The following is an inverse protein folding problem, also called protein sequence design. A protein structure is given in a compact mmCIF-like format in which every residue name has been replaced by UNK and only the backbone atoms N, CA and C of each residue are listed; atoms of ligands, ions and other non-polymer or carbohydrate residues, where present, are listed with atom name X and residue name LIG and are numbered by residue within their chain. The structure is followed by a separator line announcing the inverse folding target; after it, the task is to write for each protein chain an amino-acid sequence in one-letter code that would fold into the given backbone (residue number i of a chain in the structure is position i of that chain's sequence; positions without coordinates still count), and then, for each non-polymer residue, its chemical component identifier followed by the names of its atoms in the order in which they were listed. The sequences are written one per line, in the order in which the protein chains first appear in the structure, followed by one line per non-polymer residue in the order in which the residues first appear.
data_IF_629446437588
#
_entry.id   IF_629446437588
#
_cell.length_a   1.000
_cell.length_b   1.000
_cell.length_c   1.000
_cell.angle_alpha   90.00
_cell.angle_beta   90.00
_cell.angle_gamma   90.00
#
_symmetry.space_group_name_H-M   'P 1'
#
loop_
_entity.id
_entity.type
_entity.pdbx_description
1 polymer ?
#
# COMPACT_ATOMS: atom_id res chain seq x y z
N UNK A 1 21.34 -0.61 42.20
CA UNK A 1 20.14 0.24 42.88
C UNK A 1 19.38 -0.25 41.87
N UNK A 2 18.05 -1.27 42.18
CA UNK A 2 17.25 -1.64 40.61
C UNK A 2 16.30 -0.23 40.31
N UNK A 3 15.98 0.05 38.46
CA UNK A 3 14.61 0.95 38.67
C UNK A 3 13.65 -0.31 38.32
N UNK A 4 12.18 0.17 39.23
CA UNK A 4 10.86 -0.66 39.28
C UNK A 4 10.50 -0.30 37.86
N UNK A 5 10.22 -1.94 36.99
CA UNK A 5 9.21 -1.90 36.21
C UNK A 5 7.46 -1.19 36.44
N UNK A 6 7.23 -0.38 35.98
CA UNK A 6 5.74 -0.16 36.02
C UNK A 6 5.14 -0.86 34.70
N UNK A 7 4.09 -1.70 34.80
CA UNK A 7 3.26 -2.34 34.06
C UNK A 7 2.23 -1.11 34.06
N UNK A 8 1.66 -0.53 32.64
CA UNK A 8 0.43 -0.14 32.38
C UNK A 8 -0.34 -1.13 32.31
N UNK A 9 -1.55 -1.50 33.01
CA UNK A 9 -2.56 -2.35 32.63
C UNK A 9 -3.83 -1.57 31.62
N UNK A 10 -4.00 -1.86 30.64
CA UNK A 10 -4.86 -1.27 30.05
C UNK A 10 -6.45 -1.89 30.32
N UNK A 11 -7.26 -1.24 31.14
CA UNK A 11 -8.37 -1.84 32.04
C UNK A 11 -9.66 -2.41 30.78
N UNK A 12 -10.22 -2.90 30.42
CA UNK A 12 -11.42 -3.45 30.01
C UNK A 12 -12.31 -3.01 30.26
N UNK A 13 -13.26 -2.93 29.74
CA UNK A 13 -15.04 -3.36 29.54
C UNK A 13 -15.49 -1.50 29.18
N UNK A 14 -16.07 -1.62 28.13
CA UNK A 14 -17.52 -2.08 28.63
C UNK A 14 -18.14 -2.73 26.61
N UNK A 15 -19.01 -3.47 26.47
CA UNK A 15 -19.71 -4.21 25.87
C UNK A 15 -20.78 -3.41 24.60
N UNK A 16 -20.45 -3.82 22.96
CA UNK A 16 -21.76 -3.24 22.43
C UNK A 16 -22.93 -4.76 22.90
N UNK A 17 -24.12 -3.86 22.80
CA UNK A 17 -25.78 -4.98 23.36
C UNK A 17 -25.84 -5.82 22.54
N UNK A 18 -26.12 -6.84 22.54
CA UNK A 18 -26.53 -8.55 21.79
C UNK A 18 -27.54 -8.31 21.29
N UNK A 19 -27.88 -8.40 20.13
CA UNK A 19 -29.42 -8.70 19.88
C UNK A 19 -29.29 -10.28 19.55
N UNK A 20 -29.86 -10.70 20.39
CA UNK A 20 -30.87 -12.40 20.17
C UNK A 20 -30.83 -12.85 19.07
N UNK A 21 -30.81 -13.25 17.84
CA UNK A 21 -32.27 -14.32 17.32
C UNK A 21 -32.10 -15.56 17.17
N UNK A 22 -32.89 -16.45 17.31
CA UNK A 22 -33.10 -17.92 17.97
C UNK A 22 -33.04 -18.92 16.66
N UNK A 23 -32.21 -19.67 16.67
CA UNK A 23 -32.39 -20.26 15.51
C UNK A 23 -33.33 -21.65 15.96
N UNK A 24 -34.48 -21.77 14.59
CA UNK A 24 -35.42 -22.71 14.73
C UNK A 24 -34.85 -23.72 14.34
N UNK A 25 -35.15 -24.64 14.83
CA UNK A 25 -35.22 -26.47 14.68
C UNK A 25 -35.51 -26.90 13.41
N UNK A 26 -34.31 -27.72 13.16
CA UNK A 26 -34.37 -29.09 11.75
C UNK A 26 -34.26 -30.13 11.96
N UNK A 27 -35.13 -30.65 12.26
CA UNK A 27 -35.29 -32.85 12.80
C UNK A 27 -35.08 -33.46 11.75
N UNK A 28 -33.90 -33.84 11.71
CA UNK A 28 -33.56 -35.17 11.10
C UNK A 28 -34.34 -36.56 10.79
N UNK A 29 -35.15 -37.10 9.64
CA UNK A 29 -35.61 -38.08 9.81
C UNK A 29 -34.62 -39.70 9.62
N UNK A 30 -34.68 -40.73 10.31
CA UNK A 30 -34.28 -41.99 10.29
C UNK A 30 -34.89 -42.90 9.31
N UNK A 31 -34.35 -43.63 9.04
CA UNK A 31 -34.64 -44.65 8.03
C UNK A 31 -35.54 -45.71 8.10
N UNK A 32 -36.56 -46.15 7.24
CA UNK A 32 -37.51 -47.44 7.48
C UNK A 32 -37.17 -48.39 6.11
N UNK A 33 -37.30 -49.72 6.49
CA UNK A 33 -36.51 -50.86 6.31
C UNK A 33 -37.70 -51.70 5.02
N UNK A 34 -36.40 -52.61 4.59
CA UNK A 34 -37.46 -53.89 4.00
C UNK A 34 -38.00 -54.32 3.11
N UNK A 35 -37.83 -55.22 2.23
CA UNK A 35 -38.04 -55.78 0.37
C UNK A 35 -39.08 -56.26 -0.04
N UNK A 36 -39.13 -57.09 -1.35
CA UNK A 36 -39.66 -58.45 -1.69
C UNK A 36 -39.12 -59.54 -2.49
N UNK A 37 -39.65 -60.31 -2.33
CA UNK A 37 -39.15 -61.41 -2.75
C UNK A 37 -39.02 -61.98 -4.52
N UNK A 38 -37.98 -62.87 -4.36
CA UNK A 38 -37.80 -63.19 -5.63
C UNK A 38 -38.88 -64.05 -6.39
N UNK A 39 -38.76 -64.63 -7.46
CA UNK A 39 -39.04 -65.57 -8.23
C UNK A 39 -37.96 -66.36 -9.03
N UNK A 40 -38.39 -67.45 -8.75
CA UNK A 40 -37.51 -69.14 -9.22
C UNK A 40 -36.89 -68.99 -10.80
N UNK A 41 -35.89 -69.96 -10.77
CA UNK A 41 -35.20 -70.45 -11.54
C UNK A 41 -36.12 -70.93 -13.28
N UNK A 42 -35.50 -70.40 -13.81
CA UNK A 42 -35.22 -71.64 -15.55
C UNK A 42 -33.76 -71.29 -16.31
N UNK A 43 -33.26 -72.62 -16.36
CA UNK A 43 -31.85 -72.92 -16.55
C UNK A 43 -31.64 -72.62 -17.95
N UNK A 44 -30.16 -72.10 -18.11
CA UNK A 44 -29.37 -72.15 -19.41
C UNK A 44 -27.83 -72.70 -19.20
N UNK A 45 -27.51 -73.30 -19.62
CA UNK A 45 -25.61 -73.36 -19.98
C UNK A 45 -24.55 -72.20 -19.81
N UNK A 46 -23.37 -72.35 -19.38
CA UNK A 46 -22.51 -71.16 -18.78
C UNK A 46 -21.96 -70.91 -20.38
N UNK A 47 -21.95 -70.31 -21.25
CA UNK A 47 -20.82 -70.08 -22.29
C UNK A 47 -19.84 -69.04 -21.99
N UNK A 48 -18.53 -69.57 -22.71
CA UNK A 48 -17.25 -69.36 -22.07
C UNK A 48 -16.96 -67.39 -21.94
N UNK A 49 -17.14 -67.38 -20.74
CA UNK A 49 -16.46 -65.62 -20.14
C UNK A 49 -15.14 -65.09 -21.28
N UNK A 50 -15.53 -64.47 -21.89
CA UNK A 50 -14.17 -63.98 -22.37
C UNK A 50 -13.81 -62.20 -21.92
N UNK A 51 -13.31 -62.85 -20.92
CA UNK A 51 -12.34 -61.66 -20.20
C UNK A 51 -12.28 -60.71 -21.50
N UNK A 52 -12.78 -60.22 -21.05
CA UNK A 52 -12.16 -58.61 -22.49
C UNK A 52 -11.62 -57.71 -20.99
N UNK A 53 -10.05 -57.89 -21.49
CA UNK A 53 -9.64 -57.20 -20.90
C UNK A 53 -9.60 -55.56 -20.60
N UNK A 54 -9.97 -55.14 -19.97
CA UNK A 54 -10.12 -53.81 -19.66
C UNK A 54 -8.70 -52.84 -20.32
N UNK A 55 -8.32 -52.17 -21.58
CA UNK A 55 -7.34 -51.57 -21.16
C UNK A 55 -7.14 -50.84 -19.74
N UNK A 56 -5.94 -50.79 -19.72
CA UNK A 56 -5.43 -49.99 -18.28
C UNK A 56 -6.86 -48.37 -19.19
N UNK A 57 -7.01 -47.77 -18.31
CA UNK A 57 -7.34 -46.75 -17.90
C UNK A 57 -6.21 -45.33 -18.33
N UNK A 58 -5.34 -45.30 -19.64
CA UNK A 58 -4.33 -44.47 -19.38
C UNK A 58 -4.22 -43.23 -18.10
N UNK A 59 -3.80 -43.54 -16.98
CA UNK A 59 -3.55 -42.58 -16.87
C UNK A 59 -3.08 -40.92 -17.11
N UNK A 60 -3.75 -40.55 -17.69
CA UNK A 60 -2.94 -39.18 -18.14
C UNK A 60 -2.41 -38.63 -16.92
N UNK A 61 -1.38 -38.66 -16.99
CA UNK A 61 -0.26 -37.98 -15.39
C UNK A 61 -0.34 -36.71 -15.56
N UNK A 62 -1.50 -36.23 -14.95
CA UNK A 62 -1.40 -35.02 -14.56
C UNK A 62 -0.34 -34.96 -13.53
N UNK A 63 0.69 -33.80 -14.10
CA UNK A 63 1.75 -33.01 -13.29
C UNK A 63 0.89 -32.13 -11.84
N UNK A 64 1.02 -32.85 -10.77
CA UNK A 64 -0.03 -31.78 -10.07
C UNK A 64 0.68 -30.54 -10.13
N UNK A 65 0.18 -29.18 -10.23
CA UNK A 65 1.21 -28.05 -10.08
C UNK A 65 0.68 -27.33 -8.63
N UNK A 66 2.07 -26.64 -8.34
CA UNK A 66 1.91 -25.97 -7.07
C UNK A 66 0.65 -25.01 -6.92
N UNK A 67 0.28 -24.81 -8.37
CA UNK A 67 -1.28 -24.12 -8.09
C UNK A 67 -2.44 -24.74 -7.79
N UNK A 68 -2.37 -26.13 -7.82
CA UNK A 68 -3.46 -26.77 -7.50
C UNK A 68 -3.49 -27.28 -5.86
N UNK A 69 -2.56 -26.91 -5.31
CA UNK A 69 -2.62 -26.77 -3.65
C UNK A 69 -3.86 -26.23 -2.96
N UNK A 70 -4.54 -26.78 -1.75
CA UNK A 70 -5.77 -25.71 -0.90
C UNK A 70 -5.44 -24.36 -0.93
N UNK A 71 -5.77 -23.37 -0.52
CA UNK A 71 -5.57 -22.15 -0.11
C UNK A 71 -4.79 -22.13 1.41
N UNK A 72 -5.54 -23.14 2.22
CA UNK A 72 -5.34 -23.35 3.28
C UNK A 72 -4.05 -24.05 3.54
N UNK A 73 -3.39 -24.44 2.77
CA UNK A 73 -1.90 -25.07 3.15
C UNK A 73 -1.00 -24.25 2.41
N UNK A 74 -1.21 -23.46 1.15
CA UNK A 74 -0.84 -22.56 0.73
C UNK A 74 -0.05 -20.87 1.72
N UNK A 75 -1.43 -20.80 2.58
CA UNK A 75 -1.34 -19.77 3.81
C UNK A 75 -0.36 -19.84 5.05
N UNK A 76 -0.46 -21.89 5.57
CA UNK A 76 0.80 -22.48 5.93
C UNK A 76 2.02 -22.14 5.67
N UNK A 77 2.44 -22.73 4.47
CA UNK A 77 3.64 -22.16 3.76
C UNK A 77 4.14 -21.20 3.76
N UNK A 78 3.36 -19.94 3.10
CA UNK A 78 3.55 -18.61 3.10
C UNK A 78 3.53 -18.03 4.69
N UNK A 79 2.83 -18.30 6.23
CA UNK A 79 2.71 -17.99 7.15
C UNK A 79 4.78 -18.39 7.99
N UNK A 80 4.89 -19.64 7.02
CA UNK A 80 6.64 -20.40 7.73
C UNK A 80 7.90 -19.54 7.15
N UNK A 81 7.66 -18.81 5.83
CA UNK A 81 8.49 -18.40 4.74
C UNK A 81 9.15 -17.30 5.71
N UNK A 82 10.40 -16.81 5.26
CA UNK A 82 10.80 -14.96 5.47
C UNK A 82 9.95 -14.16 4.39
N UNK A 83 9.94 -13.04 4.93
CA UNK A 83 8.81 -12.07 3.87
C UNK A 83 9.88 -12.01 2.60
N UNK A 84 11.02 -11.94 2.51
CA UNK A 84 11.50 -11.81 1.13
C UNK A 84 11.17 -13.28 0.33
N UNK A 85 11.07 -14.21 0.72
CA UNK A 85 10.94 -15.41 0.04
C UNK A 85 9.23 -15.86 -0.34
N UNK A 86 8.42 -14.98 1.01
CA UNK A 86 7.06 -14.92 0.33
C UNK A 86 6.75 -13.85 -0.59
N UNK A 87 7.69 -13.11 -0.50
CA UNK A 87 7.37 -11.75 -1.89
C UNK A 87 7.85 -12.39 -3.00
N UNK A 88 8.36 -13.32 -3.21
CA UNK A 88 8.88 -13.88 -4.55
C UNK A 88 7.91 -15.53 -4.71
N UNK A 89 7.94 -16.06 -3.81
CA UNK A 89 6.72 -17.27 -3.53
C UNK A 89 5.40 -15.98 -4.27
N UNK A 90 5.02 -15.31 -3.93
CA UNK A 90 3.70 -14.46 -4.15
C UNK A 90 3.64 -13.96 -5.58
N UNK A 91 4.83 -13.96 -6.19
CA UNK A 91 4.78 -13.58 -7.85
C UNK A 91 4.79 -15.17 -8.70
N UNK A 92 4.43 -15.84 -7.76
CA UNK A 92 4.94 -17.15 -9.13
C UNK A 92 3.63 -17.78 -9.83
N UNK A 93 1.80 -17.74 -8.77
CA UNK A 93 1.04 -17.23 -9.43
C UNK A 93 -0.43 -17.22 -8.50
N UNK A 94 -1.31 -16.78 -9.02
CA UNK A 94 -2.22 -16.17 -8.19
C UNK A 94 -3.13 -16.68 -7.17
N UNK A 95 -2.83 -18.20 -6.72
CA UNK A 95 -3.12 -18.91 -5.37
C UNK A 95 -2.26 -18.43 -4.58
N UNK A 96 -0.99 -18.48 -4.69
CA UNK A 96 0.20 -18.00 -3.76
C UNK A 96 -0.04 -16.65 -3.91
N UNK A 97 -0.45 -15.67 -4.85
CA UNK A 97 -0.36 -14.35 -4.45
C UNK A 97 -1.33 -14.17 -3.48
N UNK A 98 -2.76 -14.83 -3.57
CA UNK A 98 -3.85 -14.58 -2.34
C UNK A 98 -3.45 -15.01 -0.72
N UNK A 99 -2.44 -16.09 -1.31
CA UNK A 99 -2.43 -17.09 -0.37
C UNK A 99 -1.42 -16.02 1.02
N UNK A 100 -0.50 -15.40 0.13
CA UNK A 100 0.56 -14.61 1.07
C UNK A 100 0.33 -13.39 1.21
N UNK A 101 -0.68 -12.58 0.58
CA UNK A 101 -1.62 -11.28 0.64
C UNK A 101 -2.35 -11.33 2.19
N UNK A 102 -2.86 -12.51 2.01
CA UNK A 102 -3.73 -12.82 3.48
C UNK A 102 -2.98 -13.13 4.82
N UNK A 103 -2.09 -13.71 4.60
CA UNK A 103 -0.82 -14.03 5.96
C UNK A 103 -0.50 -12.92 6.36
N UNK A 104 0.04 -11.37 4.86
CA UNK A 104 0.90 -10.48 5.23
C UNK A 104 -0.37 -9.41 6.14
N UNK A 105 -1.42 -9.59 5.71
CA UNK A 105 -2.32 -8.43 5.93
C UNK A 105 -2.98 -9.16 7.76
N UNK A 106 -2.32 -10.31 7.77
CA UNK A 106 -2.72 -11.19 9.35
C UNK A 106 -1.70 -10.83 10.26
N UNK A 107 -0.58 -10.43 9.50
CA UNK A 107 0.79 -9.74 10.42
C UNK A 107 0.45 -7.62 10.23
N UNK A 108 -0.56 -7.68 11.45
CA UNK A 108 -0.82 -6.56 11.49
C UNK A 108 -0.21 -5.28 11.63
N UNK A 109 0.74 -5.12 11.41
CA UNK A 109 1.64 -3.86 11.64
C UNK A 109 2.83 -3.91 10.45
N UNK A 110 2.82 -1.96 10.02
CA UNK A 110 3.34 -1.96 9.16
C UNK A 110 5.12 -1.89 9.34
N UNK A 111 5.77 -2.66 8.09
CA UNK A 111 7.15 -2.76 8.29
C UNK A 111 7.52 -1.26 7.98
N UNK A 112 8.50 -0.79 8.60
CA UNK A 112 9.50 0.54 8.25
C UNK A 112 9.96 0.60 7.69
N UNK A 113 9.82 1.39 6.08
CA UNK A 113 11.01 1.60 5.26
C UNK A 113 12.10 2.68 5.51
N UNK A 114 13.55 2.21 5.62
CA UNK A 114 14.31 3.17 5.55
C UNK A 114 16.05 2.78 4.88
N UNK A 115 16.47 3.67 5.09
CA UNK A 115 17.85 3.73 3.96
C UNK A 115 19.39 4.17 5.44
N UNK A 116 20.05 3.15 5.63
CA UNK A 116 21.29 3.18 6.31
C UNK A 116 21.94 4.06 6.50
N UNK A 117 21.95 5.13 7.32
CA UNK A 117 23.09 6.49 6.69
C UNK A 117 25.03 5.95 6.89
N UNK A 118 25.26 5.07 6.88
CA UNK A 118 26.29 4.20 7.41
C UNK A 118 26.09 2.70 6.34
N UNK A 119 27.47 2.54 5.63
CA UNK A 119 27.99 1.06 5.35
C UNK A 119 27.00 0.08 4.23
N UNK A 120 26.66 0.94 3.65
CA UNK A 120 25.84 0.50 2.23
C UNK A 120 25.07 1.79 1.63
N UNK A 121 25.69 2.50 0.63
CA UNK A 121 25.27 3.63 -0.78
C UNK A 121 24.00 3.37 -1.37
N UNK A 122 23.50 2.18 -1.34
CA UNK A 122 23.02 1.42 -2.22
C UNK A 122 21.77 0.64 -1.43
N UNK A 123 21.61 0.70 -0.48
CA UNK A 123 20.45 -0.01 0.99
C UNK A 123 19.66 0.50 0.95
N UNK A 124 18.10 -0.31 0.80
CA UNK A 124 16.94 -0.27 1.67
C UNK A 124 16.61 -1.25 2.73
N UNK A 125 16.50 -1.07 3.85
CA UNK A 125 15.99 -1.80 5.19
C UNK A 125 14.83 -1.25 5.30
N UNK A 126 13.82 -2.48 5.55
CA UNK A 126 12.48 -2.82 5.92
C UNK A 126 12.69 -3.34 7.17
N UNK A 127 12.16 -2.88 8.21
CA UNK A 127 12.37 -2.91 10.13
C UNK A 127 10.86 -3.27 10.64
N UNK A 128 10.75 -4.52 10.89
CA UNK A 128 9.87 -4.94 12.05
C UNK A 128 9.81 -4.07 12.95
N UNK A 129 9.01 -3.15 13.67
CA UNK A 129 9.61 -2.13 14.73
C UNK A 129 8.65 -3.03 15.88
N UNK A 130 8.15 -4.45 16.06
CA UNK A 130 7.42 -5.43 17.00
C UNK A 130 8.59 -6.57 17.47
N UNK A 131 9.31 -7.24 16.22
CA UNK A 131 9.94 -7.91 16.22
C UNK A 131 11.74 -7.81 16.31
N UNK A 132 12.07 -6.72 16.03
CA UNK A 132 13.33 -6.26 16.03
C UNK A 132 13.88 -7.21 14.44
N UNK A 133 13.45 -7.87 13.88
CA UNK A 133 13.98 -8.04 12.46
C UNK A 133 14.13 -6.85 11.21
N UNK A 134 15.05 -7.18 10.67
CA UNK A 134 15.44 -6.08 9.60
C UNK A 134 15.39 -7.21 7.75
N UNK A 135 15.13 -6.86 7.24
CA UNK A 135 15.30 -6.94 5.90
C UNK A 135 15.85 -5.98 4.87
N UNK A 136 17.15 -6.24 3.80
CA UNK A 136 17.58 -5.37 3.30
C UNK A 136 17.58 -5.63 2.13
N UNK A 137 17.54 -4.77 1.18
CA UNK A 137 17.64 -5.14 0.08
C UNK A 137 18.38 -3.97 -0.84
N UNK A 138 19.10 -4.55 -2.09
CA UNK A 138 19.94 -3.16 -2.92
C UNK A 138 18.81 -2.85 -3.97
N UNK A 139 19.54 -1.56 -4.41
CA UNK A 139 18.55 -1.05 -5.22
C UNK A 139 19.54 -0.20 -6.27
N UNK A 140 19.15 -0.41 -7.25
CA UNK A 140 20.02 -0.11 -8.64
C UNK A 140 20.69 1.52 -8.61
N UNK A 141 19.91 2.49 -7.34
CA UNK A 141 19.64 3.71 -7.34
C UNK A 141 20.27 4.11 -6.31
N UNK A 142 21.09 5.33 -6.01
CA UNK A 142 21.62 6.00 -4.49
C UNK A 142 20.84 6.73 -3.75
N UNK A 143 20.49 5.95 -2.64
CA UNK A 143 19.89 6.58 -1.66
C UNK A 143 20.36 7.80 -0.62
N UNK A 144 21.87 8.19 -0.85
CA UNK A 144 22.38 9.18 -0.48
C UNK A 144 22.05 10.00 -1.45
N UNK A 145 21.48 10.27 -2.84
CA UNK A 145 21.46 11.63 -3.78
C UNK A 145 20.17 11.41 -4.20
N UNK A 146 19.33 10.62 -3.87
CA UNK A 146 17.93 10.35 -4.45
C UNK A 146 17.11 10.26 -3.18
N UNK A 147 15.94 11.20 -3.75
CA UNK A 147 15.01 11.23 -2.69
C UNK A 147 13.36 10.83 -2.86
N UNK A 148 13.37 9.60 -2.16
CA UNK A 148 11.73 8.57 -2.18
C UNK A 148 10.78 9.94 -1.50
N UNK A 149 10.41 10.23 -2.81
CA UNK A 149 8.62 11.50 -2.47
C UNK A 149 7.86 11.14 -2.10
N UNK A 150 7.05 9.60 -2.40
CA UNK A 150 5.90 9.06 -2.15
C UNK A 150 5.79 7.61 -2.20
N UNK A 151 4.87 7.39 -1.58
CA UNK A 151 5.30 5.43 -1.09
C UNK A 151 3.74 4.76 -1.24
N UNK A 152 3.21 4.21 -2.05
CA UNK A 152 1.71 3.10 -2.27
C UNK A 152 2.20 1.86 -3.04
N UNK A 153 1.01 1.25 -2.48
CA UNK A 153 0.73 -0.12 -3.31
C UNK A 153 2.11 -0.78 -3.67
N UNK A 154 3.12 -0.80 -2.81
CA UNK A 154 4.22 -1.35 -3.05
C UNK A 154 5.50 -0.82 -4.22
N UNK A 155 4.76 0.36 -4.26
CA UNK A 155 5.48 0.95 -5.33
C UNK A 155 6.48 2.20 -4.56
N UNK A 156 7.15 2.52 -4.71
CA UNK A 156 8.22 3.53 -4.14
C UNK A 156 8.21 5.12 -5.23
N UNK A 157 8.09 5.97 -5.72
CA UNK A 157 8.18 7.17 -6.20
C UNK A 157 9.27 8.12 -5.81
N UNK A 158 10.84 7.93 -6.90
CA UNK A 158 12.13 8.39 -6.03
C UNK A 158 12.18 9.66 -7.35
N UNK A 159 12.80 10.79 -6.96
CA UNK A 159 13.51 11.70 -7.27
C UNK A 159 14.70 12.15 -7.09
N UNK A 160 15.51 11.74 -8.35
CA UNK A 160 17.05 11.64 -8.62
C UNK A 160 17.36 12.90 -8.77
N UNK A 161 18.31 13.67 -7.94
CA UNK A 161 19.04 14.99 -8.08
C UNK A 161 19.54 14.60 -8.86
N UNK A 162 20.08 15.81 -10.23
CA UNK A 162 21.45 15.88 -11.41
C UNK A 162 22.15 16.57 -10.22
N UNK A 163 23.48 16.43 -10.40
CA UNK A 163 24.74 16.89 -9.73
C UNK A 163 24.79 18.49 -11.11
N UNK A 164 24.42 18.41 -11.90
CA UNK A 164 24.24 19.79 -12.81
C UNK A 164 23.00 20.55 -12.80
N UNK A 165 23.39 21.92 -12.52
CA UNK A 165 22.57 22.64 -12.59
C UNK A 165 21.50 23.11 -13.76
N UNK A 166 21.87 22.52 -14.81
CA UNK A 166 21.49 22.52 -15.93
C UNK A 166 20.74 21.32 -16.21
N UNK A 167 21.06 20.22 -15.82
CA UNK A 167 19.93 18.64 -15.79
C UNK A 167 18.44 18.64 -15.09
N UNK A 168 17.30 18.40 -15.55
CA UNK A 168 16.39 18.70 -14.79
C UNK A 168 16.47 17.03 -13.60
N UNK A 169 15.42 17.31 -12.53
CA UNK A 169 15.41 16.37 -11.28
C UNK A 169 15.40 15.02 -12.09
N UNK A 170 15.59 13.94 -12.02
CA UNK A 170 14.81 12.53 -12.90
C UNK A 170 13.89 12.16 -11.94
N UNK A 171 12.47 11.91 -12.10
CA UNK A 171 11.56 11.00 -11.81
C UNK A 171 11.42 9.67 -11.60
N UNK A 172 11.34 8.62 -11.20
CA UNK A 172 10.99 7.36 -11.88
C UNK A 172 10.44 6.84 -9.93
N UNK A 173 9.52 5.66 -11.07
CA UNK A 173 8.56 5.06 -10.04
C UNK A 173 9.69 3.62 -9.83
N UNK A 174 9.40 3.02 -8.84
CA UNK A 174 10.66 1.76 -8.36
C UNK A 174 9.92 1.25 -7.49
N UNK A 175 9.74 -0.52 -8.01
CA UNK A 175 9.20 -1.15 -6.38
C UNK A 175 10.63 -2.05 -6.48
N UNK A 176 10.83 -2.04 -5.02
CA UNK A 176 11.83 -2.71 -4.66
C UNK A 176 11.89 -4.24 -4.75
N UNK A 177 10.41 -5.23 -4.37
CA UNK A 177 10.68 -6.23 -5.00
C UNK A 177 11.04 -7.27 -5.73
N UNK A 178 10.21 -6.67 -6.91
CA UNK A 178 9.95 -6.54 -8.25
C UNK A 178 11.05 -6.36 -9.45
N UNK A 179 12.09 -5.15 -8.35
CA UNK A 179 13.38 -4.27 -9.18
C UNK A 179 12.45 -3.65 -10.33
N UNK A 180 11.44 -3.24 -10.49
CA UNK A 180 10.65 -3.10 -11.86
C UNK A 180 11.06 -1.67 -11.65
N UNK A 181 11.30 -0.33 -12.99
CA UNK A 181 11.91 0.34 -12.97
C UNK A 181 10.69 1.26 -13.53
N UNK A 182 10.16 2.08 -13.55
CA UNK A 182 9.35 3.31 -14.70
C UNK A 182 9.89 4.60 -14.94
N UNK A 183 10.51 5.01 -15.67
CA UNK A 183 11.21 6.76 -15.86
C UNK A 183 9.81 7.49 -16.33
N UNK A 184 9.96 8.50 -16.21
CA UNK A 184 9.14 9.29 -16.62
C UNK A 184 9.67 10.61 -16.96
N UNK A 185 8.91 11.53 -18.02
CA UNK A 185 9.54 12.02 -19.23
C UNK A 185 10.17 13.72 -18.05
N UNK A 186 11.24 14.07 -18.53
CA UNK A 186 11.77 15.06 -18.45
C UNK A 186 10.98 16.70 -18.08
N UNK A 187 11.00 16.85 -16.76
CA UNK A 187 10.34 18.39 -16.83
C UNK A 187 11.43 19.59 -16.62
N UNK A 188 11.10 20.20 -18.15
CA UNK A 188 12.23 21.29 -17.83
C UNK A 188 11.48 22.09 -17.49
N UNK A 189 12.10 22.89 -17.37
CA UNK A 189 12.42 24.74 -16.21
C UNK A 189 11.26 24.37 -15.13
N UNK A 190 10.89 23.31 -14.38
CA UNK A 190 10.22 23.77 -13.12
C UNK A 190 10.65 22.61 -12.01
N UNK A 191 11.02 22.93 -10.83
CA UNK A 191 11.12 21.84 -9.75
C UNK A 191 9.99 21.95 -8.77
N UNK A 192 10.19 20.54 -8.94
CA UNK A 192 8.51 19.83 -8.06
C UNK A 192 9.07 19.65 -6.90
N UNK A 193 8.27 20.00 -6.19
CA UNK A 193 8.36 19.66 -4.37
C UNK A 193 7.55 18.47 -4.21
N UNK A 194 5.96 18.31 -3.93
CA UNK A 194 5.27 17.62 -3.86
C UNK A 194 4.94 16.83 -4.88
N UNK A 195 4.93 15.38 -4.19
CA UNK A 195 4.67 14.18 -5.69
C UNK A 195 3.41 13.36 -4.78
N UNK A 196 2.67 12.70 -5.67
CA UNK A 196 1.70 11.83 -4.99
C UNK A 196 1.30 11.09 -6.36
N UNK A 197 0.80 9.47 -6.36
CA UNK A 197 0.43 8.55 -6.92
C UNK A 197 -1.00 7.86 -6.81
N UNK A 198 -1.94 7.61 -7.67
CA UNK A 198 -3.32 7.13 -7.23
C UNK A 198 -3.23 5.20 -7.12
N UNK A 199 -2.73 4.80 -7.54
CA UNK A 199 -2.66 3.23 -7.78
C UNK A 199 -1.05 2.61 -8.13
N UNK A 200 -1.02 1.46 -8.52
CA UNK A 200 0.27 1.20 -9.00
C UNK A 200 0.73 1.87 -10.35
N UNK A 201 1.60 1.93 -10.92
CA UNK A 201 2.05 3.09 -12.00
C UNK A 201 2.11 1.70 -13.46
N UNK A 202 1.99 0.25 -12.82
CA UNK A 202 0.92 -0.60 -13.94
C UNK A 202 -0.14 -0.85 -14.22
N UNK A 203 -1.08 -0.12 -13.89
CA UNK A 203 -2.22 0.16 -13.50
C UNK A 203 -3.08 1.62 -14.39
N UNK A 204 -3.22 0.70 -15.85
CA UNK A 204 -4.02 2.13 -16.61
C UNK A 204 -4.62 3.51 -16.30
N UNK A 205 -5.31 3.24 -14.76
CA UNK A 205 -6.38 4.52 -14.11
C UNK A 205 -4.87 5.29 -13.34
N UNK A 206 -4.03 4.75 -13.33
CA UNK A 206 -2.93 5.31 -12.19
C UNK A 206 -2.67 6.78 -12.88
N UNK A 207 -2.77 7.90 -11.75
CA UNK A 207 -2.11 10.07 -12.26
C UNK A 207 -1.22 9.57 -11.12
N UNK A 208 -0.54 10.27 -11.80
CA UNK A 208 0.39 10.84 -11.08
C UNK A 208 0.23 12.81 -10.53
N UNK A 209 0.08 13.17 -9.84
CA UNK A 209 0.15 14.53 -9.25
C UNK A 209 1.33 15.42 -8.42
N UNK A 210 1.92 16.14 -9.88
CA UNK A 210 2.88 16.90 -8.59
C UNK A 210 2.83 18.51 -8.46
N UNK A 211 3.43 18.85 -7.65
CA UNK A 211 3.03 20.16 -7.46
C UNK A 211 5.27 20.49 -8.07
N UNK A 212 4.86 21.83 -8.62
CA UNK A 212 6.37 22.69 -8.89
C UNK A 212 6.45 24.08 -9.37
N UNK A 213 7.11 24.18 -8.96
CA UNK A 213 7.12 26.22 -9.47
C UNK A 213 8.33 26.62 -10.71
N UNK A 214 7.42 27.58 -11.03
CA UNK A 214 8.66 28.16 -12.18
C UNK A 214 10.02 29.21 -11.31
N UNK A 215 10.57 30.06 -12.06
CA UNK A 215 11.95 30.79 -11.09
C UNK A 215 11.00 31.52 -10.59
N UNK A 216 9.80 31.92 -10.83
CA UNK A 216 9.15 33.52 -10.10
C UNK A 216 8.36 32.69 -8.90
N UNK A 217 8.49 31.46 -8.41
CA UNK A 217 7.98 30.52 -7.50
C UNK A 217 6.36 30.71 -7.86
N UNK A 218 5.87 30.43 -8.68
CA UNK A 218 4.60 30.68 -9.19
C UNK A 218 4.46 28.93 -9.19
N UNK A 219 3.25 28.76 -8.32
CA UNK A 219 2.75 26.73 -7.94
C UNK A 219 2.24 26.32 -9.08
N UNK A 220 2.41 25.32 -10.60
CA UNK A 220 1.79 24.93 -11.05
C UNK A 220 1.59 23.29 -10.85
N UNK A 221 0.07 23.05 -10.79
CA UNK A 221 0.39 21.34 -10.24
C UNK A 221 0.13 20.67 -12.10
N UNK A 222 1.04 19.74 -12.17
CA UNK A 222 1.12 19.02 -13.43
C UNK A 222 0.11 17.58 -13.29
N UNK A 223 -0.05 16.77 -14.21
CA UNK A 223 -0.58 15.38 -13.98
C UNK A 223 0.49 14.43 -15.12
N UNK A 224 0.49 12.82 -14.49
CA UNK A 224 1.00 12.56 -15.56
C UNK A 224 0.18 10.49 -15.91
N UNK A 225 -0.18 9.92 -16.44
CA UNK A 225 -0.39 8.45 -16.34
C UNK A 225 0.77 7.97 -17.25
N UNK A 226 0.44 6.59 -16.74
CA UNK A 226 1.39 5.21 -17.26
C UNK A 226 1.66 5.31 -18.84
N UNK A 227 2.27 5.43 -19.81
CA UNK A 227 2.87 5.40 -20.89
C UNK A 227 2.39 6.38 -21.71
N UNK A 228 2.36 7.85 -21.27
CA UNK A 228 2.44 9.11 -21.35
C UNK A 228 3.88 9.41 -21.70
N UNK A 229 4.04 9.95 -22.57
CA UNK A 229 5.37 10.41 -23.22
C UNK A 229 5.78 12.56 -22.52
N UNK A 230 4.17 12.99 -22.19
CA UNK A 230 4.46 13.93 -21.59
C UNK A 230 3.52 14.32 -20.25
N UNK A 231 3.98 15.74 -19.41
CA UNK A 231 2.99 15.82 -19.08
C UNK A 231 1.71 16.89 -19.09
N UNK A 232 0.62 16.95 -18.60
CA UNK A 232 -0.66 17.56 -18.52
C UNK A 232 -0.58 19.14 -17.45
N UNK A 233 -0.75 20.42 -17.73
CA UNK A 233 -0.44 21.47 -16.75
C UNK A 233 -1.93 21.44 -16.64
N UNK A 234 -2.19 21.33 -15.48
CA UNK A 234 -3.22 21.50 -14.85
C UNK A 234 -3.60 23.04 -14.35
N UNK A 235 -4.76 23.55 -15.25
CA UNK A 235 -4.99 25.13 -15.39
C UNK A 235 -5.55 25.34 -13.26
N UNK A 236 -5.25 26.01 -12.67
CA UNK A 236 -5.61 26.69 -11.50
C UNK A 236 -5.03 27.47 -10.72
N UNK A 237 -5.22 28.95 -9.96
CA UNK A 237 -5.11 29.75 -9.25
C UNK A 237 -4.55 28.91 -7.90
N UNK A 238 -3.46 28.06 -7.74
CA UNK A 238 -2.86 27.52 -6.44
C UNK A 238 -2.25 28.83 -5.77
N UNK A 239 -2.15 29.84 -6.41
CA UNK A 239 -1.28 30.70 -4.94
C UNK A 239 0.02 30.72 -5.65
N UNK A 240 0.74 31.52 -5.06
CA UNK A 240 2.60 32.02 -5.36
C UNK A 240 2.68 30.31 -4.40
N UNK A 241 4.21 29.83 -4.68
CA UNK A 241 4.30 28.96 -3.88
C UNK A 241 5.19 29.56 -2.66
N UNK A 242 4.06 29.66 -1.14
CA UNK A 242 4.31 29.32 0.12
C UNK A 242 4.87 27.80 0.12
N UNK A 243 6.49 28.09 0.54
CA UNK A 243 7.69 26.89 0.12
C UNK A 243 7.23 25.60 0.87
N UNK A 244 6.24 25.05 1.06
CA UNK A 244 5.66 24.02 1.54
C UNK A 244 3.89 23.85 1.45
N UNK A 245 4.16 23.02 0.31
CA UNK A 245 2.71 22.23 0.18
C UNK A 245 2.72 21.05 0.95
N UNK A 246 1.76 19.82 1.32
CA UNK A 246 1.92 18.39 1.23
C UNK A 246 0.67 17.85 0.56
N UNK A 247 1.13 17.07 -0.36
CA UNK A 247 0.41 16.27 -1.07
C UNK A 247 -0.14 14.73 -0.54
N UNK A 248 -1.10 14.37 -0.66
CA UNK A 248 -1.65 12.62 -0.61
C UNK A 248 -2.46 12.06 -1.46
N UNK A 249 -3.04 11.40 -1.71
CA UNK A 249 -4.34 10.33 -2.41
C UNK A 249 -5.01 9.68 -1.53
N UNK A 250 -6.13 9.86 -1.28
CA UNK A 250 -7.41 8.99 -0.74
C UNK A 250 -7.88 7.83 -1.67
N UNK A 251 -7.83 6.73 -1.06
CA UNK A 251 -8.57 5.57 -1.89
C UNK A 251 -9.99 6.13 -1.94
N UNK A 252 -10.29 6.13 -0.42
CA UNK A 252 -11.60 5.72 -0.61
C UNK A 252 -12.65 6.95 -0.73
N UNK A 253 -12.15 8.35 -1.21
CA UNK A 253 -12.57 9.68 -1.68
C UNK A 253 -12.46 9.86 -3.15
N UNK A 254 -11.39 8.72 -3.65
CA UNK A 254 -10.82 9.05 -5.12
C UNK A 254 -10.57 9.96 -5.50
N UNK A 255 -9.35 11.28 -4.95
CA UNK A 255 -9.14 12.57 -4.22
C UNK A 255 -7.77 12.66 -4.29
N UNK A 256 -6.67 13.34 -4.97
CA UNK A 256 -5.78 13.58 -4.47
C UNK A 256 -6.53 15.07 -3.16
N UNK A 257 -5.66 15.51 -2.38
CA UNK A 257 -5.51 16.33 -1.21
C UNK A 257 -4.27 17.48 -1.29
N UNK A 258 -4.11 18.51 -1.26
CA UNK A 258 -2.88 19.26 -1.53
C UNK A 258 -3.04 20.22 -0.29
N UNK A 259 -2.54 20.18 0.57
CA UNK A 259 -2.76 21.28 1.61
C UNK A 259 -1.27 22.59 1.42
N UNK A 260 -2.01 23.71 1.12
CA UNK A 260 -1.19 24.85 1.54
C UNK A 260 -1.27 25.33 3.15
N UNK A 261 -0.37 26.38 2.83
CA UNK A 261 -0.76 27.03 4.39
C UNK A 261 -2.01 28.04 4.67
N UNK A 262 -2.60 27.77 3.55
CA UNK A 262 -3.98 28.87 3.43
C UNK A 262 -5.22 28.15 2.99
N UNK A 263 -5.00 27.23 2.30
CA UNK A 263 -5.98 26.16 1.56
C UNK A 263 -6.31 24.97 2.56
N UNK A 264 -7.07 24.12 1.64
CA UNK A 264 -7.06 22.60 1.62
C UNK A 264 -8.12 22.61 0.19
N UNK A 265 -6.83 21.87 -1.24
CA UNK A 265 -7.71 22.04 -2.47
C UNK A 265 -7.76 19.88 -2.45
N UNK A 266 -8.46 19.61 -3.03
CA UNK A 266 -9.09 18.39 -3.33
C UNK A 266 -9.15 18.10 -5.00
N UNK A 267 -8.54 17.09 -5.88
CA UNK A 267 -8.62 17.06 -6.96
C UNK A 267 -8.77 15.47 -7.80
N UNK A 268 -10.15 15.91 -8.14
CA UNK A 268 -10.24 14.12 -8.60
C UNK A 268 -9.61 13.56 -10.04
N UNK A 269 -9.05 12.59 -10.11
CA UNK A 269 -7.90 12.28 -11.14
C UNK A 269 -8.74 12.07 -12.89
N UNK A 270 -9.97 11.41 -12.21
CA UNK A 270 -10.38 10.65 -13.93
C UNK A 270 -11.24 11.89 -14.19
N UNK A 271 -11.94 12.95 -13.52
CA UNK A 271 -13.00 13.45 -14.04
C UNK A 271 -12.45 15.35 -14.04
N UNK A 272 -10.79 15.19 -13.40
CA UNK A 272 -10.02 16.22 -13.73
C UNK A 272 -10.61 17.51 -13.06
N UNK A 273 -11.36 17.45 -11.57
CA UNK A 273 -11.93 18.13 -11.16
C UNK A 273 -11.31 18.88 -9.86
N UNK A 274 -11.80 20.60 -9.52
CA UNK A 274 -10.95 20.94 -8.29
C UNK A 274 -12.08 21.04 -7.32
N UNK A 275 -11.73 21.05 -6.22
CA UNK A 275 -12.12 21.84 -5.07
C UNK A 275 -11.64 22.29 -4.06
N UNK A 276 -12.36 23.50 -3.68
CA UNK A 276 -11.17 23.99 -2.68
C UNK A 276 -11.97 24.69 -1.64
N UNK A 277 -10.97 24.25 -0.52
CA UNK A 277 -12.04 24.46 0.60
C UNK A 277 -10.94 25.66 1.54
N UNK A 278 -11.70 26.64 2.26
CA UNK A 278 -10.88 27.85 2.91
C UNK A 278 -10.67 27.58 4.06
N UNK A 279 -9.74 27.15 4.57
CA UNK A 279 -9.21 26.70 5.59
C UNK A 279 -9.08 28.26 6.26
N UNK A 280 -10.21 28.56 7.57
CA UNK A 280 -10.37 29.53 8.59
C UNK A 280 -9.64 28.94 9.58
N UNK A 281 -8.87 29.57 9.86
CA UNK A 281 -7.93 29.39 11.17
C UNK A 281 -6.61 28.64 11.51
N UNK A 282 -6.60 27.44 10.45
CA UNK A 282 -4.99 26.96 10.67
C UNK A 282 -3.99 27.20 9.76
N UNK A 283 -3.03 28.57 10.76
CA UNK A 283 -2.21 28.96 9.91
C UNK A 283 -1.43 27.48 10.55
N UNK A 284 -0.76 27.18 8.90
CA UNK A 284 0.42 25.93 8.71
C UNK A 284 1.74 26.95 8.62
N UNK A 285 2.57 27.60 9.25
CA UNK A 285 4.15 28.43 9.66
C UNK A 285 4.64 26.59 9.42
N UNK A 286 5.38 26.48 8.11
CA UNK A 286 6.15 25.56 8.51
C UNK A 286 7.91 25.75 8.72
N UNK A 287 8.31 26.05 9.77
CA UNK A 287 9.22 26.49 10.43
C UNK A 287 10.87 25.49 10.26
N UNK A 288 10.60 24.72 9.02
CA UNK A 288 11.53 23.74 8.65
C UNK A 288 12.54 23.96 8.57
N UNK A 289 13.08 25.39 8.48
CA UNK A 289 14.61 26.10 7.56
C UNK A 289 15.63 26.66 8.81
N UNK A 290 14.92 26.20 10.33
CA UNK A 290 16.44 26.05 11.46
C UNK A 290 17.33 25.62 11.39
N UNK A 291 17.33 24.09 10.22
CA UNK A 291 18.27 22.81 10.33
C UNK A 291 19.34 22.94 9.99
N UNK A 292 20.05 24.37 8.76
CA UNK A 292 20.60 24.66 8.16
C UNK A 292 22.16 25.27 8.74
N UNK A 293 21.67 25.46 10.09
CA UNK A 293 22.87 25.93 11.01
C UNK A 293 22.38 25.65 12.32
N UNK A 294 23.20 24.54 13.10
CA UNK A 294 24.11 24.64 14.17
C UNK A 294 22.93 24.89 15.84
N UNK A 295 22.23 24.86 15.78
CA UNK A 295 21.23 25.68 16.82
C UNK A 295 20.53 23.93 17.58
N UNK A 296 20.42 23.47 18.59
CA UNK A 296 19.77 22.56 18.94
C UNK A 296 18.58 23.07 19.25
N UNK A 297 17.76 22.07 19.21
CA UNK A 297 16.17 21.40 18.93
C UNK A 297 15.50 21.81 20.14
N UNK A 298 14.99 22.65 20.47
CA UNK A 298 14.42 22.21 22.01
C UNK A 298 12.59 22.32 21.61
N UNK A 299 12.19 23.25 20.53
CA UNK A 299 10.60 23.52 20.36
C UNK A 299 9.96 23.49 18.68
N UNK A 300 10.48 22.86 18.09
CA UNK A 300 10.53 22.62 16.62
C UNK A 300 9.01 22.04 16.25
N UNK A 301 7.96 23.08 15.58
CA UNK A 301 6.56 22.90 15.34
C UNK A 301 6.83 21.72 14.09
N UNK A 302 6.36 20.37 14.24
CA UNK A 302 6.64 19.47 12.84
C UNK A 302 4.65 19.42 12.73
N UNK A 303 4.90 19.57 10.86
CA UNK A 303 3.45 19.29 10.74
C UNK A 303 2.86 17.68 9.62
N UNK A 304 2.43 16.68 10.12
CA UNK A 304 2.00 16.15 9.55
C UNK A 304 0.72 16.05 8.78
N UNK A 305 0.42 15.39 7.65
CA UNK A 305 -0.55 15.35 6.85
C UNK A 305 -0.84 13.97 6.30
N UNK A 306 -2.03 13.31 6.66
CA UNK A 306 -2.32 12.05 6.39
C UNK A 306 -3.18 11.89 6.59
N UNK A 307 -4.11 10.35 6.16
CA UNK A 307 -5.14 10.20 5.49
C UNK A 307 -5.07 8.89 6.05
N UNK A 308 -6.90 8.03 6.85
CA UNK A 308 -6.75 7.05 7.50
C UNK A 308 -8.51 6.53 6.71
N UNK A 309 -8.95 5.12 6.10
CA UNK A 309 -9.93 5.00 6.37
C UNK A 309 -11.25 6.30 5.40
N UNK A 310 -10.30 7.13 4.11
CA UNK A 310 -11.34 8.59 3.69
C UNK A 310 -11.58 9.75 4.63
N UNK A 311 -10.79 9.76 6.21
CA UNK A 311 -10.55 11.10 6.71
C UNK A 311 -9.01 11.20 6.84
N UNK A 312 -9.30 12.66 6.13
CA UNK A 312 -7.67 13.38 6.28
C UNK A 312 -7.90 14.18 7.10
N UNK A 313 -6.31 14.43 8.16
CA UNK A 313 -5.97 15.11 8.96
C UNK A 313 -4.55 15.32 9.13
N UNK A 314 -4.91 16.84 9.66
CA UNK A 314 -3.33 17.20 9.99
C UNK A 314 -2.99 17.05 11.54
N UNK A 315 -2.09 16.53 11.71
CA UNK A 315 -1.48 16.37 12.87
C UNK A 315 -0.47 17.44 13.17
N UNK A 316 -0.74 18.49 13.98
CA UNK A 316 0.49 19.29 14.54
C UNK A 316 1.09 18.66 15.98
N UNK A 317 2.92 18.74 15.62
CA UNK A 317 3.56 18.35 17.27
C UNK A 317 3.90 19.62 17.19
N UNK A 318 4.65 19.60 18.75
CA UNK A 318 5.98 20.55 19.26
C UNK A 318 6.65 20.34 20.57
N UNK A 319 7.79 19.82 20.49
CA UNK A 319 8.51 19.54 21.36
C UNK A 319 7.61 18.63 21.93
N UNK A 320 7.62 18.24 23.18
CA UNK A 320 7.11 17.48 24.25
C UNK A 320 5.84 17.16 24.57
N UNK A 321 4.96 18.40 23.75
CA UNK A 321 3.63 18.54 24.05
C UNK A 321 2.61 17.51 23.37
N UNK A 322 1.59 17.18 23.75
CA UNK A 322 0.55 16.14 23.13
C UNK A 322 0.53 17.08 22.17
N UNK A 323 0.57 16.06 20.59
CA UNK A 323 0.09 16.26 19.03
C UNK A 323 -1.24 16.72 19.21
N UNK A 324 -1.23 17.36 18.48
CA UNK A 324 -2.68 18.03 18.20
C UNK A 324 -3.08 17.55 16.53
N UNK A 325 -4.26 16.87 16.20
CA UNK A 325 -4.85 16.84 15.80
C UNK A 325 -6.14 17.49 14.88
N UNK A 326 -6.09 17.91 13.56
CA UNK A 326 -7.51 18.23 13.28
C UNK A 326 -8.17 17.68 11.95
N UNK A 327 -9.65 17.37 12.02
CA UNK A 327 -9.95 16.47 11.16
C UNK A 327 -10.04 17.68 9.95
N UNK A 328 -9.69 17.08 8.57
CA UNK A 328 -10.08 18.00 7.37
C UNK A 328 -11.22 17.58 6.55
N UNK A 329 -12.77 17.46 7.49
CA UNK A 329 -13.88 17.40 7.01
C UNK A 329 -14.10 18.30 5.61
N UNK A 330 -14.15 17.50 4.66
CA UNK A 330 -15.13 18.40 3.43
C UNK A 330 -16.15 18.41 3.87
N UNK A 331 -16.61 19.21 4.36
CA UNK A 331 -18.28 19.26 4.29
C UNK A 331 -19.03 18.98 2.89
N UNK A 332 -19.83 18.33 2.51
CA UNK A 332 -20.13 17.58 1.73
C UNK A 332 -21.05 19.05 0.63
#
# INVERSE_FOLDING_TARGET
MRPLSRKLHFGTQQNPKILNYSPTNLTPPSPSQTPPLSPTMASRSPSPITFRRRRPQHWSKVDPSFADLPSSLLEVIMSRIVLEDNIRASAACKSWHEAATYVRVVENHPWLLSFPKRGGSDLLELRDPLQSKSFTMKVPWSPYDDTVCYTRDGWLLVRSRSYSSSDPDKIFFFNPFSQERISLPKLHFIRCHELAFSCPPTSDDCVLLASCCDQRDNVTLITWRPGETKWTITTGDFGSSEKYGMLLYSKSNDRFYFLTSRSLQSFHPSSGTWKRDSLTGIYVHNDSQRQRYGHHELNSKKIYFAEKRGEVFLMVTWGKKKPRVFGMEGDE
#
